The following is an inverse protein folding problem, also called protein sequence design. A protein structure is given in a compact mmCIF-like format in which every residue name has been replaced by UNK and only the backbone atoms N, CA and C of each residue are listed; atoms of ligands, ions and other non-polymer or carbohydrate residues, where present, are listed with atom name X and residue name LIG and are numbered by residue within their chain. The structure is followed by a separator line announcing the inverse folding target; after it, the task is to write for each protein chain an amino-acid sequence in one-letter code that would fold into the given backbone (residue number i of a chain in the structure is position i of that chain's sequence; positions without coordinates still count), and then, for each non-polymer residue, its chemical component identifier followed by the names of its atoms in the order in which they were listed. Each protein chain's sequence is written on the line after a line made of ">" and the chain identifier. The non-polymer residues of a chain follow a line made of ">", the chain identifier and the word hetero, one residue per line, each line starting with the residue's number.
data_IF_390560760514
#
_entry.id   IF_390560760514
#
_cell.length_a   1.000
_cell.length_b   1.000
_cell.length_c   1.000
_cell.angle_alpha   90.00
_cell.angle_beta   90.00
_cell.angle_gamma   90.00
#
_symmetry.space_group_name_H-M   'P 1'
#
loop_
_entity.id
_entity.type
_entity.pdbx_description
1 polymer ?
#
# COMPACT_ATOMS: atom_id res chain seq x y z
N UNK A 1 -10.98 19.79 -8.40
CA UNK A 1 -9.94 18.91 -7.57
C UNK A 1 -9.12 17.87 -8.61
N UNK A 2 -8.32 18.27 -9.10
CA UNK A 2 -7.29 17.18 -10.07
C UNK A 2 -7.88 15.74 -9.34
N UNK A 3 -8.07 14.55 -10.17
CA UNK A 3 -7.95 13.06 -9.39
C UNK A 3 -6.76 12.16 -9.79
N UNK A 4 -6.23 11.70 -8.78
CA UNK A 4 -5.23 10.77 -9.30
C UNK A 4 -6.29 9.05 -8.99
N UNK A 5 -5.72 8.64 -10.17
CA UNK A 5 -5.91 7.03 -10.19
C UNK A 5 -4.68 5.98 -10.13
N UNK A 6 -4.83 5.78 -9.00
CA UNK A 6 -3.34 4.51 -8.83
C UNK A 6 -3.60 3.16 -8.89
N UNK A 7 -3.06 2.30 -10.10
CA UNK A 7 -4.06 1.34 -10.60
C UNK A 7 -2.55 0.14 -10.45
N UNK A 8 -2.79 -1.15 -9.72
CA UNK A 8 -1.99 -2.20 -10.18
C UNK A 8 -3.05 -2.68 -11.63
N UNK A 9 -1.99 -3.32 -12.46
CA UNK A 9 -2.65 -3.84 -13.75
C UNK A 9 -2.04 -5.21 -14.55
N UNK A 10 -3.22 -5.50 -14.86
CA UNK A 10 -3.09 -6.70 -15.41
C UNK A 10 -3.52 -6.65 -16.50
N UNK A 11 -4.75 -6.67 -16.51
CA UNK A 11 -5.87 -6.24 -18.20
C UNK A 11 -6.31 -4.98 -18.44
N UNK A 12 -6.35 -4.53 -19.20
CA UNK A 12 -7.11 -3.48 -19.33
C UNK A 12 -8.03 -2.77 -18.73
N UNK A 13 -9.44 -3.87 -18.74
CA UNK A 13 -10.74 -3.52 -18.24
C UNK A 13 -10.89 -2.79 -16.98
N UNK A 14 -10.55 -3.11 -16.32
CA UNK A 14 -10.65 -2.67 -14.87
C UNK A 14 -9.94 -0.96 -14.79
N UNK A 15 -9.08 -1.49 -15.32
CA UNK A 15 -8.80 0.43 -15.61
C UNK A 15 -9.27 1.41 -16.43
N UNK A 16 -9.71 0.66 -17.49
CA UNK A 16 -11.12 1.60 -18.49
C UNK A 16 -12.18 2.18 -17.67
N UNK A 17 -12.18 0.73 -16.76
CA UNK A 17 -14.09 1.30 -15.48
C UNK A 17 -13.65 2.31 -14.68
N UNK A 18 -12.50 2.23 -14.38
CA UNK A 18 -12.23 3.59 -13.07
C UNK A 18 -11.99 4.53 -14.02
N UNK A 19 -11.46 4.63 -15.02
CA UNK A 19 -11.18 6.01 -15.64
C UNK A 19 -12.78 6.46 -15.87
N UNK A 20 -13.78 5.52 -16.62
CA UNK A 20 -14.96 5.89 -17.06
C UNK A 20 -15.78 6.87 -15.61
N UNK A 21 -15.13 5.75 -14.53
CA UNK A 21 -16.37 6.01 -13.12
C UNK A 21 -15.84 7.04 -12.53
N UNK A 22 -14.28 7.78 -12.63
CA UNK A 22 -13.49 8.37 -11.38
C UNK A 22 -13.11 9.65 -12.36
N UNK A 23 -13.26 9.31 -13.45
CA UNK A 23 -12.46 10.61 -14.65
C UNK A 23 -11.20 11.27 -14.06
N UNK A 24 -9.83 10.41 -13.87
CA UNK A 24 -8.77 10.88 -13.28
C UNK A 24 -8.40 11.68 -14.28
N UNK A 25 -7.10 12.44 -14.14
CA UNK A 25 -6.18 13.35 -14.66
C UNK A 25 -5.12 12.33 -15.07
N UNK A 26 -4.96 12.20 -13.99
CA UNK A 26 -3.61 11.14 -14.14
C UNK A 26 -3.89 9.48 -13.35
N UNK A 27 -2.90 8.94 -14.28
CA UNK A 27 -3.28 7.39 -13.79
C UNK A 27 -1.70 6.85 -13.71
N UNK A 28 -1.39 6.29 -12.51
CA UNK A 28 -0.45 5.36 -12.09
C UNK A 28 -0.46 4.12 -11.58
N UNK A 29 0.33 3.48 -13.06
CA UNK A 29 0.03 2.17 -13.04
C UNK A 29 1.27 1.62 -12.43
N UNK A 30 0.60 0.54 -11.25
CA UNK A 30 2.00 -0.13 -10.46
C UNK A 30 1.82 -1.29 -11.48
N UNK A 31 3.65 -1.73 -11.85
CA UNK A 31 4.18 -2.92 -12.51
C UNK A 31 4.62 -3.38 -12.18
N UNK A 32 4.85 -4.89 -12.26
CA UNK A 32 5.80 -5.46 -11.89
C UNK A 32 7.30 -5.38 -12.46
N UNK A 33 8.06 -5.37 -12.09
CA UNK A 33 9.41 -5.01 -12.64
C UNK A 33 9.44 -5.81 -14.19
N UNK A 34 9.83 -6.94 -13.86
CA UNK A 34 10.03 -8.13 -14.75
C UNK A 34 8.61 -8.38 -16.18
N UNK A 35 7.87 -7.30 -16.13
CA UNK A 35 6.23 -7.12 -16.76
C UNK A 35 6.65 -8.31 -17.69
N UNK A 36 5.62 -9.33 -18.32
CA UNK A 36 5.74 -10.04 -19.48
C UNK A 36 5.25 -9.32 -20.73
N UNK A 37 5.43 -9.89 -21.66
CA UNK A 37 4.81 -8.79 -23.05
C UNK A 37 3.58 -8.81 -22.97
N UNK A 38 2.69 -9.41 -22.54
CA UNK A 38 1.07 -9.56 -22.38
C UNK A 38 0.80 -8.09 -21.75
N UNK A 39 1.22 -7.75 -20.73
CA UNK A 39 1.05 -6.50 -19.58
C UNK A 39 2.03 -5.31 -20.11
N UNK A 40 2.95 -5.32 -20.90
CA UNK A 40 3.80 -4.32 -21.75
C UNK A 40 2.92 -3.70 -23.37
N UNK A 41 2.03 -4.78 -23.65
CA UNK A 41 1.17 -4.61 -24.19
C UNK A 41 0.33 -4.06 -23.84
N UNK A 42 -0.22 -4.36 -22.92
CA UNK A 42 -1.99 -4.14 -22.40
C UNK A 42 -1.56 -2.12 -22.01
N UNK A 43 -0.47 -1.86 -21.41
CA UNK A 43 0.20 -1.04 -21.21
C UNK A 43 -0.01 0.42 -22.67
N UNK A 44 0.78 -0.35 -23.59
CA UNK A 44 0.79 0.23 -25.00
C UNK A 44 -0.63 0.83 -25.41
N UNK A 45 -1.61 -0.40 -25.16
CA UNK A 45 -2.87 -0.20 -25.48
C UNK A 45 -3.77 0.70 -24.83
N UNK A 46 -3.74 1.10 -23.98
CA UNK A 46 -3.99 2.27 -22.34
C UNK A 46 -3.32 3.45 -23.15
N UNK A 47 -2.07 3.51 -23.27
CA UNK A 47 -1.53 5.01 -23.58
C UNK A 47 -2.14 5.20 -25.03
N UNK A 48 -2.27 4.73 -25.93
CA UNK A 48 -2.88 4.62 -27.45
C UNK A 48 -3.95 5.07 -27.28
N UNK A 49 -5.04 4.25 -26.63
CA UNK A 49 -6.36 4.84 -26.07
C UNK A 49 -6.69 6.01 -25.27
N UNK A 50 -6.26 6.22 -24.26
CA UNK A 50 -6.78 7.33 -23.26
C UNK A 50 -5.04 8.22 -23.25
N UNK A 51 -4.16 8.02 -23.58
CA UNK A 51 -2.41 8.76 -23.10
C UNK A 51 -2.96 10.10 -23.85
N UNK A 52 -3.68 10.82 -24.91
CA UNK A 52 -3.94 12.37 -25.26
C UNK A 52 -4.60 12.98 -24.56
N UNK A 53 -5.28 12.46 -23.84
CA UNK A 53 -6.02 13.06 -22.69
C UNK A 53 -6.01 12.99 -20.94
N UNK A 54 -5.06 11.95 -21.15
CA UNK A 54 -4.62 11.44 -19.50
C UNK A 54 -3.07 11.67 -19.41
N UNK A 55 -2.67 12.29 -18.45
CA UNK A 55 -1.60 11.60 -18.49
C UNK A 55 -1.26 10.23 -17.51
N UNK A 56 -0.05 9.57 -17.95
CA UNK A 56 0.05 8.08 -17.56
C UNK A 56 1.52 7.94 -17.29
N UNK A 57 1.44 7.26 -16.30
CA UNK A 57 2.89 6.97 -15.37
C UNK A 57 2.95 5.56 -15.13
N UNK A 58 4.30 5.01 -15.45
CA UNK A 58 4.56 3.76 -15.19
C UNK A 58 5.11 3.42 -13.88
N UNK A 59 4.81 2.62 -12.49
CA UNK A 59 6.11 2.96 -11.53
C UNK A 59 6.18 1.22 -11.31
N UNK A 60 7.69 0.79 -11.43
CA UNK A 60 7.95 -0.86 -11.64
C UNK A 60 7.62 -1.10 -9.86
N UNK A 61 7.75 -2.26 -9.37
CA UNK A 61 7.65 -2.54 -8.30
C UNK A 61 8.09 -4.23 -8.09
N UNK A 62 8.37 -4.63 -6.68
CA UNK A 62 8.39 -6.12 -6.77
C UNK A 62 6.78 -6.88 -6.99
N UNK A 63 7.16 -8.35 -7.39
CA UNK A 63 6.29 -9.23 -7.80
C UNK A 63 5.99 -10.36 -6.37
N UNK A 64 6.61 -10.23 -5.72
CA UNK A 64 6.26 -10.96 -4.64
C UNK A 64 6.60 -10.61 -3.24
N UNK A 65 7.40 -9.63 -3.06
CA UNK A 65 7.85 -8.65 -1.85
C UNK A 65 6.49 -7.79 -1.27
N UNK A 66 5.24 -7.74 -0.66
CA UNK A 66 4.48 -7.41 -0.62
C UNK A 66 4.39 -5.65 0.39
N UNK A 67 5.74 -6.01 1.32
CA UNK A 67 6.26 -4.80 2.11
C UNK A 67 6.70 -3.90 0.93
N UNK A 68 7.35 -4.39 -0.06
CA UNK A 68 8.13 -3.33 -1.02
C UNK A 68 7.03 -2.87 -1.42
N UNK A 69 5.79 -3.55 -2.14
CA UNK A 69 4.87 -2.69 -2.78
C UNK A 69 4.24 -1.93 -2.31
N UNK A 70 4.04 -2.18 -1.02
CA UNK A 70 3.19 -1.39 0.15
C UNK A 70 3.54 -0.04 0.24
N UNK A 71 5.03 -0.17 -0.07
CA UNK A 71 5.89 1.06 0.57
C UNK A 71 5.66 1.81 -0.98
N UNK A 72 6.29 1.46 -1.95
CA UNK A 72 5.73 2.09 -3.06
C UNK A 72 5.04 2.85 -3.74
N UNK A 73 3.60 2.15 -3.37
CA UNK A 73 2.95 2.52 -3.20
C UNK A 73 2.14 3.82 -2.16
N UNK A 74 2.80 3.54 -1.07
CA UNK A 74 2.25 4.42 -0.05
C UNK A 74 3.43 6.18 -0.01
N UNK A 75 4.40 5.74 -0.73
CA UNK A 75 5.55 6.83 -1.79
C UNK A 75 4.96 7.58 -2.95
N UNK A 76 3.94 6.75 -3.07
CA UNK A 76 3.15 7.74 -4.56
C UNK A 76 1.78 8.35 -4.23
N UNK A 77 1.51 7.82 -3.04
CA UNK A 77 0.20 7.99 -2.28
C UNK A 77 0.48 9.73 -2.15
N UNK A 78 1.58 9.56 -1.26
CA UNK A 78 2.11 11.02 -0.44
C UNK A 78 2.25 11.82 -1.66
N UNK A 79 3.64 11.33 -2.48
CA UNK A 79 4.29 12.08 -3.82
C UNK A 79 2.06 13.17 -4.13
N UNK A 80 1.42 11.98 -4.21
CA UNK A 80 0.09 12.73 -5.31
C UNK A 80 -0.56 13.77 -4.76
N UNK A 81 -1.04 13.38 -3.18
CA UNK A 81 -1.46 13.84 -1.97
C UNK A 81 -0.77 15.38 -2.55
N UNK A 82 0.82 15.36 -2.05
CA UNK A 82 1.26 16.83 -1.44
C UNK A 82 1.34 17.56 -3.05
N UNK A 83 0.92 16.89 -4.05
CA UNK A 83 0.28 17.90 -5.29
C UNK A 83 -1.04 18.22 -5.11
N UNK A 84 -1.96 18.00 -4.01
CA UNK A 84 -2.92 18.82 -3.49
C UNK A 84 -4.27 17.65 -4.38
N UNK A 85 -3.73 16.04 -4.58
CA UNK A 85 -4.67 15.54 -5.74
C UNK A 85 -5.47 14.44 -4.66
N UNK A 86 -6.86 14.23 -5.37
CA UNK A 86 -7.61 13.26 -4.49
C UNK A 86 -7.14 11.89 -5.39
N UNK A 87 -7.30 10.63 -4.14
CA UNK A 87 -6.42 9.78 -4.59
C UNK A 87 -7.37 8.39 -4.44
N UNK A 88 -7.77 8.01 -5.73
CA UNK A 88 -8.62 6.29 -5.79
C UNK A 88 -7.29 5.22 -6.29
N UNK A 89 -6.82 3.96 -5.47
CA UNK A 89 -6.50 2.95 -5.53
C UNK A 89 -7.21 1.68 -5.85
N UNK A 90 -7.24 1.16 -7.28
CA UNK A 90 -7.54 0.08 -7.87
C UNK A 90 -6.47 -0.82 -7.22
N UNK A 91 -7.12 -1.49 -7.06
CA UNK A 91 -6.03 -3.24 -6.47
C UNK A 91 -6.95 -4.37 -7.27
N UNK A 92 -7.57 -4.17 -8.29
CA UNK A 92 -7.88 -5.57 -9.10
C UNK A 92 -6.93 -6.11 -10.04
N UNK A 93 -6.30 -5.27 -10.64
CA UNK A 93 -5.22 -5.78 -11.21
C UNK A 93 -3.92 -6.33 -10.98
N UNK A 94 -3.01 -6.79 -11.99
CA UNK A 94 -1.90 -7.47 -11.39
C UNK A 94 -1.92 -8.72 -10.54
N UNK A 95 -1.06 -9.44 -9.94
CA UNK A 95 -0.93 -10.72 -8.78
C UNK A 95 -1.39 -9.94 -7.67
N UNK A 96 -1.95 -11.24 -7.09
CA UNK A 96 -2.53 -11.41 -5.21
C UNK A 96 -0.96 -10.00 -4.47
N UNK A 97 -0.02 -10.76 -4.24
CA UNK A 97 0.92 -10.02 -3.69
C UNK A 97 0.99 -8.22 -3.86
N UNK A 98 0.83 -8.20 -5.29
CA UNK A 98 0.91 -7.06 -5.71
C UNK A 98 -0.55 -5.94 -5.19
N UNK A 99 -1.81 -6.24 -5.40
CA UNK A 99 -3.33 -5.79 -4.89
C UNK A 99 -2.85 -5.98 -3.73
N UNK A 100 -3.16 -7.03 -2.80
CA UNK A 100 -2.65 -6.76 -1.75
C UNK A 100 -1.53 -5.77 -0.87
N UNK A 101 -0.39 -5.29 -1.31
CA UNK A 101 0.77 -4.76 -1.22
C UNK A 101 0.15 -3.26 -1.23
N UNK A 102 -0.23 -2.76 -2.65
CA UNK A 102 -1.20 -1.88 -2.63
C UNK A 102 -2.48 -1.54 -1.77
N UNK A 103 -3.37 -2.40 -1.60
CA UNK A 103 -4.37 -2.03 -0.32
C UNK A 103 -3.46 -1.73 0.80
N UNK A 104 -1.92 -2.42 1.51
CA UNK A 104 -1.48 -2.32 2.49
C UNK A 104 -1.29 -0.73 2.75
N UNK A 105 -0.54 -0.51 1.38
CA UNK A 105 -0.16 1.17 1.14
C UNK A 105 -1.31 2.19 0.82
N UNK A 106 -1.92 1.70 1.07
CA UNK A 106 -3.35 2.91 1.03
C UNK A 106 -3.82 2.53 2.58
N UNK A 107 -4.05 1.43 3.51
CA UNK A 107 -4.31 1.50 4.33
C UNK A 107 -2.47 2.32 5.39
N UNK A 108 -1.59 2.17 4.98
CA UNK A 108 -0.59 3.10 5.79
C UNK A 108 -0.80 4.67 5.60
N UNK A 109 -1.18 4.70 4.75
CA UNK A 109 -1.73 6.00 4.12
C UNK A 109 -3.33 6.46 3.83
N UNK A 110 -3.91 6.12 5.11
CA UNK A 110 -5.49 6.20 4.91
C UNK A 110 -6.19 7.30 5.02
N UNK A 111 -5.07 8.60 5.32
CA UNK A 111 -6.52 10.27 5.53
C UNK A 111 -5.72 10.73 4.04
N UNK A 112 -4.92 9.74 3.37
CA UNK A 112 -4.56 11.01 1.91
C UNK A 112 -5.66 10.05 0.75
N UNK A 113 -5.87 8.79 1.43
CA UNK A 113 -6.75 8.04 -0.27
C UNK A 113 -8.29 8.71 0.59
N UNK A 114 -9.21 8.62 -1.19
CA UNK A 114 -10.28 8.67 -0.50
C UNK A 114 -10.84 7.32 -0.99
N UNK A 115 -10.80 6.81 -2.02
CA UNK A 115 -11.20 5.25 -2.62
C UNK A 115 -10.13 4.26 -2.46
N UNK A 116 -10.57 2.90 -2.04
CA UNK A 116 -10.01 1.70 -2.40
C UNK A 116 -11.48 1.09 -3.23
N UNK A 117 -10.36 0.60 -4.26
CA UNK A 117 -11.99 -0.22 -5.57
C UNK A 117 -11.46 -1.36 -5.75
N UNK A 118 -12.44 -2.26 -5.77
CA UNK A 118 -12.04 -3.33 -6.53
C UNK A 118 -13.33 -3.81 -7.95
N UNK A 119 -12.34 -4.09 -8.75
CA UNK A 119 -13.46 -4.70 -9.73
C UNK A 119 -13.54 -6.04 -10.66
N UNK A 120 -14.77 -6.60 -10.31
CA UNK A 120 -15.15 -7.65 -10.72
C UNK A 120 -14.86 -8.19 -11.97
N UNK A 121 -14.51 -9.43 -12.07
CA UNK A 121 -14.53 -10.05 -13.35
C UNK A 121 -15.31 -10.48 -14.12
N UNK A 122 -16.27 -10.69 -13.79
CA UNK A 122 -17.51 -11.43 -14.41
C UNK A 122 -18.55 -10.09 -15.30
N UNK A 123 -19.04 -8.96 -14.17
CA UNK A 123 -19.65 -8.24 -14.16
C UNK A 123 -19.23 -6.73 -14.34
N UNK A 124 -17.78 -6.49 -14.06
CA UNK A 124 -17.15 -5.23 -13.93
C UNK A 124 -17.60 -4.27 -13.08
N UNK A 125 -18.36 -4.82 -12.18
CA UNK A 125 -18.90 -3.60 -10.89
C UNK A 125 -17.73 -3.65 -10.15
N UNK A 126 -18.12 -2.40 -9.60
CA UNK A 126 -16.84 -1.86 -8.83
C UNK A 126 -17.92 -2.00 -7.61
N UNK A 127 -16.66 -2.73 -6.45
CA UNK A 127 -16.58 -2.43 -4.99
C UNK A 127 -15.56 -1.68 -4.26
N UNK A 128 -16.69 -0.81 -3.45
CA UNK A 128 -15.75 0.13 -2.33
C UNK A 128 -15.56 -1.08 -1.26
N UNK A 129 -14.17 -0.85 -1.21
CA UNK A 129 -13.04 -1.19 -0.19
C UNK A 129 -13.39 -0.49 0.72
N UNK A 130 -13.20 -1.16 2.10
CA UNK A 130 -13.38 -0.22 3.26
C UNK A 130 -11.78 0.29 3.77
N UNK A 131 -11.60 1.91 3.87
CA UNK A 131 -10.34 2.13 3.72
C UNK A 131 -10.18 2.29 5.93
N UNK A 132 -9.11 1.10 6.01
CA UNK A 132 -8.65 1.32 7.33
C UNK A 132 -7.22 1.62 7.57
N UNK A 133 -7.32 1.62 9.17
CA UNK A 133 -5.67 1.79 9.76
C UNK A 133 -4.98 0.76 10.21
N UNK A 134 -3.62 0.69 10.63
CA UNK A 134 -2.95 -0.80 11.22
C UNK A 134 -3.08 -0.63 12.85
N UNK A 135 -4.38 0.71 13.46
CA UNK A 135 -4.25 0.82 14.78
C UNK A 135 -3.24 0.52 15.65
N UNK A 136 -2.22 1.26 15.60
CA UNK A 136 -0.65 1.51 16.35
C UNK A 136 -0.92 2.64 16.93
N UNK A 137 -0.42 2.65 18.33
CA UNK A 137 -0.29 4.03 18.76
C UNK A 137 0.90 4.15 18.62
N UNK A 138 1.68 5.79 18.72
CA UNK A 138 2.82 6.38 18.49
C UNK A 138 4.03 5.46 18.85
N UNK A 139 4.13 4.99 20.67
CA UNK A 139 4.40 4.30 21.65
C UNK A 139 4.96 2.77 20.26
N UNK A 140 4.05 2.06 20.21
CA UNK A 140 3.69 0.46 19.39
C UNK A 140 4.69 0.75 18.06
N UNK A 141 4.46 2.19 17.35
CA UNK A 141 5.21 2.51 16.28
C UNK A 141 6.89 2.82 16.38
N UNK A 142 7.15 2.97 17.64
CA UNK A 142 8.19 3.24 17.82
C UNK A 142 9.16 1.88 18.36
N UNK A 143 8.45 0.90 18.70
CA UNK A 143 9.24 -0.44 19.66
C UNK A 143 8.92 -0.89 17.84
N UNK A 144 8.29 -0.89 16.84
CA UNK A 144 8.46 -1.84 15.32
C UNK A 144 9.98 -1.24 14.99
N UNK A 145 9.83 0.31 14.55
CA UNK A 145 10.91 0.96 14.30
C UNK A 145 12.18 0.87 14.85
N UNK A 146 12.52 0.37 15.95
CA UNK A 146 13.47 0.05 17.08
C UNK A 146 13.58 -1.10 16.66
N UNK A 147 12.67 -2.58 16.35
CA UNK A 147 12.67 -3.84 16.11
C UNK A 147 13.34 -4.25 14.62
N UNK A 148 12.99 -3.47 13.83
CA UNK A 148 13.39 -3.02 12.86
C UNK A 148 14.80 -2.76 12.44
N UNK A 149 15.16 -1.97 13.18
CA UNK A 149 16.68 -0.93 13.31
C UNK A 149 17.54 -2.26 14.06
N UNK A 150 17.06 -3.67 14.58
CA UNK A 150 18.26 -4.65 15.35
C UNK A 150 18.22 -4.70 16.30
N UNK A 151 17.24 -3.83 17.28
CA UNK A 151 17.17 -3.54 18.91
C UNK A 151 16.38 -5.14 19.72
N UNK A 152 16.48 -5.75 19.59
CA UNK A 152 16.02 -6.84 20.44
C UNK A 152 16.26 -6.83 21.98
N UNK A 153 16.52 -5.72 22.50
CA UNK A 153 16.86 -6.01 23.92
C UNK A 153 15.39 -4.84 24.65
N UNK A 154 14.66 -5.84 25.53
CA UNK A 154 13.54 -4.66 25.96
C UNK A 154 13.98 -3.77 26.73
N UNK A 155 15.21 -4.07 27.63
CA UNK A 155 15.53 -2.73 28.35
C UNK A 155 16.36 -1.48 27.51
N UNK A 156 16.59 -1.69 26.83
CA UNK A 156 17.24 -0.97 25.71
C UNK A 156 15.92 -0.30 25.11
N UNK A 157 15.05 -0.92 24.59
CA UNK A 157 13.61 -0.29 24.64
C UNK A 157 12.89 0.27 25.76
N UNK A 158 12.65 -0.09 26.74
CA UNK A 158 12.33 0.80 28.02
C UNK A 158 13.11 1.92 27.86
N UNK A 159 14.56 2.39 27.51
CA UNK A 159 15.60 3.20 28.16
C UNK A 159 15.05 4.66 26.54
N UNK A 160 15.05 3.91 25.21
CA UNK A 160 14.91 4.92 24.08
C UNK A 160 13.36 5.53 24.54
N UNK A 161 12.56 4.59 24.61
CA UNK A 161 11.23 5.15 24.77
C UNK A 161 11.23 5.91 25.83
N UNK A 162 11.92 5.94 26.81
CA UNK A 162 11.53 6.66 28.24
C UNK A 162 10.01 6.16 28.79
N UNK A 163 9.66 4.33 29.35
CA UNK A 163 8.79 4.38 29.67
C UNK A 163 9.10 2.96 30.28
N UNK A 164 8.69 3.00 31.22
CA UNK A 164 8.73 1.77 32.23
C UNK A 164 8.96 0.27 31.56
N UNK A 165 9.90 -0.87 32.25
CA UNK A 165 10.00 -2.02 31.50
C UNK A 165 8.93 -2.68 31.56
N UNK A 166 7.91 -2.51 32.23
CA UNK A 166 6.39 -2.99 32.62
C UNK A 166 5.43 -2.64 31.53
N UNK A 167 5.72 -1.72 31.10
CA UNK A 167 5.06 -1.13 29.90
C UNK A 167 5.25 -1.11 28.47
N UNK A 168 6.76 -1.46 28.60
CA UNK A 168 7.40 -2.01 27.36
C UNK A 168 6.82 -3.34 27.35
N UNK A 169 6.78 -4.48 28.02
CA UNK A 169 6.77 -5.73 27.90
C UNK A 169 4.92 -6.12 27.70
N UNK A 170 3.82 -5.06 28.11
CA UNK A 170 2.65 -4.98 28.04
C UNK A 170 2.41 -4.64 26.32
N UNK A 171 3.43 -3.95 26.02
CA UNK A 171 2.76 -3.67 24.13
C UNK A 171 3.91 -4.39 23.02
N UNK A 172 4.49 -4.94 24.02
CA UNK A 172 5.48 -5.74 23.37
C UNK A 172 4.25 -7.16 23.19
N UNK A 173 3.22 -7.37 24.40
CA UNK A 173 2.83 -8.17 24.69
C UNK A 173 1.63 -7.90 23.25
N UNK A 174 0.62 -6.81 23.61
CA UNK A 174 -0.05 -6.05 22.49
C UNK A 174 0.04 -6.29 20.90
N UNK A 175 1.11 -6.41 20.65
CA UNK A 175 1.97 -6.26 19.24
C UNK A 175 2.07 -7.54 18.89
N UNK A 176 1.95 -8.75 19.82
CA UNK A 176 2.34 -10.12 19.03
C UNK A 176 0.96 -10.61 19.30
N UNK A 177 -0.72 -10.08 20.27
CA UNK A 177 -1.59 -10.80 19.43
C UNK A 177 -1.67 -10.00 18.49
N UNK A 178 -1.44 -8.44 17.91
CA UNK A 178 -1.89 -8.37 16.70
C UNK A 178 -1.28 -8.66 15.64
N UNK A 179 -0.26 -9.84 16.06
CA UNK A 179 0.88 -10.01 14.86
C UNK A 179 2.05 -9.82 14.19
N UNK A 180 2.36 -8.57 14.72
CA UNK A 180 3.12 -7.38 14.35
C UNK A 180 4.24 -7.93 14.79
N UNK A 181 4.61 -8.33 16.11
CA UNK A 181 5.99 -8.87 16.24
C UNK A 181 5.49 -10.53 16.60
N UNK A 182 6.84 -11.48 16.17
CA UNK A 182 6.76 -13.23 16.64
C UNK A 182 6.30 -13.39 17.62
N UNK A 183 6.15 -14.41 17.97
CA UNK A 183 5.30 -14.91 19.08
C UNK A 183 6.81 -15.46 20.11
N UNK A 184 7.46 -16.07 19.59
CA UNK A 184 8.18 -16.72 19.99
C UNK A 184 9.97 -15.83 20.13
N UNK A 185 10.05 -15.08 19.11
CA UNK A 185 11.31 -14.36 19.14
C UNK A 185 10.44 -12.82 19.56
N UNK A 186 11.55 -11.90 19.94
CA UNK A 186 11.61 -10.08 19.62
C UNK A 186 11.91 -9.66 18.28
N UNK A 187 11.13 -10.18 17.33
CA UNK A 187 11.62 -9.89 15.87
C UNK A 187 10.10 -9.45 14.83
N UNK A 188 10.38 -7.99 14.21
CA UNK A 188 9.26 -7.96 13.94
C UNK A 188 8.67 -8.80 12.73
N UNK A 189 7.49 -8.49 12.38
CA UNK A 189 6.98 -9.59 11.42
C UNK A 189 6.30 -8.63 10.05
N UNK A 190 5.99 -8.89 8.56
CA UNK A 190 6.32 -8.20 7.69
C UNK A 190 4.79 -7.70 8.38
N UNK A 191 4.02 -8.06 8.86
CA UNK A 191 2.51 -6.99 9.11
C UNK A 191 3.19 -6.10 9.90
N UNK A 192 4.03 -5.92 11.22
CA UNK A 192 5.11 -5.32 11.88
C UNK A 192 5.71 -4.11 11.04
N UNK A 193 5.82 -5.01 10.08
CA UNK A 193 6.90 -3.64 8.59
C UNK A 193 5.70 -3.30 7.99
N UNK A 194 4.60 -3.66 7.66
CA UNK A 194 3.45 -2.97 7.11
C UNK A 194 3.15 -1.73 7.67
N UNK A 195 2.93 -2.24 9.09
CA UNK A 195 2.28 -1.06 9.86
C UNK A 195 3.19 0.24 10.22
N UNK A 196 4.28 -0.04 10.03
CA UNK A 196 5.51 1.18 10.03
C UNK A 196 6.06 1.99 9.30
N UNK A 197 4.74 1.65 8.01
CA UNK A 197 5.15 1.86 6.74
C UNK A 197 4.61 3.54 7.16
#
# INVERSE_FOLDING_TARGET
>A
MANTLISTIYSMEPVMTCITQFSPDKIILIREEDAPAKMKETERMLQETVGKVLEIEVKPTSIYNVVMVARDTAEIIEEEHAHGRNIVVNVSGGRKPQALGALFGSYARHDMVEKIVYITEEDKNIIDLPILNFGISKTKRIILEELKNGENNVKNLSTKIGISRGMTYNHIRELREMGLIDQKSLEITSAGELAII
#
